data_IF_590792764348
#
_entry.id   IF_590792764348
#
_cell.length_a   1.000
_cell.length_b   1.000
_cell.length_c   1.000
_cell.angle_alpha   90.00
_cell.angle_beta   90.00
_cell.angle_gamma   90.00
#
_symmetry.space_group_name_H-M   'P 1'
#
loop_
_entity.id
_entity.type
_entity.pdbx_description
1 polymer ?
#
# COMPACT_ATOMS: atom_id res chain seq x y z
N UNK A 1 83.86 61.34 13.04
CA UNK A 1 82.58 61.36 12.89
C UNK A 1 81.63 60.67 12.02
N UNK A 2 80.85 59.68 12.07
CA UNK A 2 80.06 58.98 11.28
C UNK A 2 78.57 58.74 11.69
N UNK A 3 77.96 59.20 11.17
CA UNK A 3 76.62 59.18 11.53
C UNK A 3 75.57 58.21 11.12
N UNK A 4 75.39 57.45 11.40
CA UNK A 4 74.43 56.42 10.67
C UNK A 4 72.87 57.01 11.20
N UNK A 5 72.25 57.20 10.02
CA UNK A 5 70.80 57.11 9.58
C UNK A 5 69.88 55.68 9.71
N UNK A 6 69.08 55.54 11.10
CA UNK A 6 67.78 54.50 11.03
C UNK A 6 66.74 54.88 9.98
N UNK A 7 66.77 53.53 9.28
CA UNK A 7 65.76 53.30 8.20
C UNK A 7 64.31 53.09 8.59
N UNK A 8 63.01 53.96 8.23
CA UNK A 8 61.97 54.11 8.67
C UNK A 8 61.30 52.33 8.42
N UNK A 9 60.74 51.78 9.35
CA UNK A 9 59.65 51.36 9.34
C UNK A 9 58.07 51.15 8.25
N UNK A 10 58.44 50.67 7.18
CA UNK A 10 57.35 50.16 6.39
C UNK A 10 55.88 49.80 7.32
N UNK A 11 54.47 50.57 7.34
CA UNK A 11 53.32 50.35 8.40
C UNK A 11 53.03 49.43 7.34
N UNK A 12 53.13 48.14 8.01
CA UNK A 12 52.54 46.43 7.77
C UNK A 12 51.30 46.37 7.70
N UNK A 13 50.23 47.36 7.72
CA UNK A 13 48.57 47.53 7.90
C UNK A 13 47.70 47.39 6.96
N UNK A 14 48.09 47.00 6.31
CA UNK A 14 47.10 47.30 4.91
C UNK A 14 46.87 45.87 3.88
N UNK A 15 47.79 44.43 4.37
CA UNK A 15 47.37 43.10 3.98
C UNK A 15 46.38 42.39 4.90
N UNK A 16 45.91 42.66 5.99
CA UNK A 16 45.12 42.02 6.78
C UNK A 16 43.66 41.82 7.16
N UNK A 17 43.19 42.29 6.29
CA UNK A 17 41.51 42.77 5.82
C UNK A 17 41.21 42.11 4.87
N UNK A 18 42.00 41.59 4.18
CA UNK A 18 41.42 40.82 2.96
C UNK A 18 41.25 39.35 2.74
N UNK A 19 41.78 38.43 3.90
CA UNK A 19 41.80 37.11 4.20
C UNK A 19 41.18 36.81 4.98
N UNK A 20 40.28 37.79 5.70
CA UNK A 20 38.95 37.06 6.34
C UNK A 20 37.86 37.24 6.10
N UNK A 21 37.43 38.32 4.86
CA UNK A 21 36.50 37.97 3.80
C UNK A 21 36.41 36.43 2.93
N UNK A 22 37.73 36.27 2.46
CA UNK A 22 37.84 35.11 1.69
C UNK A 22 37.61 33.39 2.38
N UNK A 23 38.06 33.35 3.80
CA UNK A 23 38.15 32.04 4.54
C UNK A 23 36.67 32.28 5.08
N UNK A 24 35.71 33.71 5.65
CA UNK A 24 34.69 33.46 5.88
C UNK A 24 33.41 32.93 4.44
N UNK A 25 33.36 32.91 3.48
CA UNK A 25 32.99 32.82 2.20
C UNK A 25 33.42 31.33 2.03
N UNK A 26 34.35 31.11 2.18
CA UNK A 26 34.68 29.53 1.84
C UNK A 26 34.27 28.36 2.89
N UNK A 27 33.96 29.10 3.80
CA UNK A 27 33.59 28.39 5.38
C UNK A 27 32.17 28.19 4.75
N UNK A 28 31.59 29.30 4.51
CA UNK A 28 29.72 29.43 4.48
C UNK A 28 29.39 28.58 2.80
N UNK A 29 30.25 28.35 1.99
CA UNK A 29 30.01 27.45 0.92
C UNK A 29 30.06 25.83 1.54
N UNK A 30 30.79 25.61 2.61
CA UNK A 30 30.87 24.04 2.68
C UNK A 30 28.93 23.53 3.82
N UNK A 31 28.50 24.62 3.75
CA UNK A 31 26.98 23.97 4.55
C UNK A 31 26.08 24.26 3.49
N UNK A 32 25.94 23.78 2.39
CA UNK A 32 25.35 23.58 1.51
C UNK A 32 25.56 22.51 0.80
N UNK A 33 25.46 20.96 1.38
CA UNK A 33 25.54 19.51 1.13
C UNK A 33 24.67 19.37 -0.14
N UNK A 34 24.92 18.37 -0.69
CA UNK A 34 23.59 18.04 -2.18
C UNK A 34 22.20 17.71 -1.30
N UNK A 35 21.03 18.59 -1.56
CA UNK A 35 20.18 18.30 -1.25
C UNK A 35 19.91 16.80 -1.57
N UNK A 36 20.14 15.51 -0.93
CA UNK A 36 20.04 14.58 -0.90
C UNK A 36 17.80 14.16 -1.29
N UNK A 37 17.57 14.06 -2.42
CA UNK A 37 16.46 13.63 -2.64
C UNK A 37 15.95 12.76 -1.71
N UNK A 38 15.24 13.00 -0.57
CA UNK A 38 14.60 11.79 0.73
C UNK A 38 14.45 10.77 -0.37
N UNK A 39 14.84 9.73 0.24
CA UNK A 39 14.10 8.27 -0.63
C UNK A 39 12.76 8.13 -0.45
N UNK A 40 11.99 7.71 -1.00
CA UNK A 40 10.65 7.82 -0.56
C UNK A 40 10.91 6.78 0.87
N UNK A 41 10.32 7.41 1.99
CA UNK A 41 9.89 7.06 2.78
C UNK A 41 8.70 5.68 3.13
N UNK A 42 9.11 4.72 2.42
CA UNK A 42 8.23 3.31 2.66
C UNK A 42 8.44 2.34 3.73
N UNK A 43 7.21 2.34 4.27
CA UNK A 43 7.25 1.89 5.66
C UNK A 43 6.83 0.24 5.37
N UNK A 44 7.01 -0.44 6.15
CA UNK A 44 6.92 -1.89 6.26
C UNK A 44 5.37 -2.02 7.34
N UNK A 45 4.91 -3.09 6.65
CA UNK A 45 2.70 -2.67 7.08
C UNK A 45 2.61 -4.38 7.63
N UNK A 46 2.09 -4.86 8.92
CA UNK A 46 2.37 -5.88 9.05
C UNK A 46 0.71 -6.61 9.16
N UNK A 47 0.10 -7.80 8.55
CA UNK A 47 -1.00 -7.88 8.76
C UNK A 47 -0.92 -9.49 8.85
N UNK A 48 -2.19 -10.11 10.14
CA UNK A 48 -2.14 -10.90 10.56
C UNK A 48 -3.21 -11.45 10.83
N UNK A 49 -4.06 -12.79 10.61
CA UNK A 49 -4.98 -13.23 11.30
C UNK A 49 -5.69 -12.65 12.95
N UNK A 50 -4.46 -12.99 13.30
CA UNK A 50 -4.94 -13.01 14.89
C UNK A 50 -4.33 -11.20 15.23
N UNK A 51 -4.26 -10.45 14.30
CA UNK A 51 -4.03 -9.36 14.91
C UNK A 51 -5.58 -7.77 14.97
N UNK A 52 -5.10 -6.94 14.96
CA UNK A 52 -6.04 -5.77 15.52
C UNK A 52 -5.90 -4.59 14.83
N UNK A 53 -7.12 -3.90 14.11
CA UNK A 53 -7.47 -3.06 13.41
C UNK A 53 -7.30 -1.33 14.07
N UNK A 54 -7.96 -1.49 15.20
CA UNK A 54 -8.61 -0.41 15.75
C UNK A 54 -7.56 0.49 16.59
N UNK A 55 -6.99 1.69 15.56
CA UNK A 55 -5.91 3.24 15.97
C UNK A 55 -4.63 2.17 15.59
N UNK A 56 -4.59 1.23 14.78
CA UNK A 56 -3.11 0.39 14.53
C UNK A 56 -2.92 1.07 12.96
N UNK A 57 -1.61 1.69 13.01
CA UNK A 57 -0.97 1.70 11.49
C UNK A 57 -0.19 0.76 11.19
N UNK A 58 -0.72 -0.66 11.43
CA UNK A 58 0.06 -2.21 11.02
C UNK A 58 1.67 -1.70 11.41
N UNK A 59 2.17 -1.10 11.80
CA UNK A 59 4.00 -0.85 11.95
C UNK A 59 4.59 -1.30 12.86
N UNK A 60 3.70 -2.00 13.70
CA UNK A 60 4.59 -2.93 14.70
C UNK A 60 4.18 -4.48 14.34
N UNK A 61 5.94 -5.26 14.11
CA UNK A 61 5.39 -6.78 13.65
C UNK A 61 4.40 -7.66 14.91
N UNK A 62 4.98 -7.22 16.79
CA UNK A 62 4.47 -7.62 17.37
C UNK A 62 2.88 -7.66 17.63
N UNK A 63 2.31 -6.37 16.87
CA UNK A 63 0.55 -5.88 16.99
C UNK A 63 0.59 -5.75 15.34
N UNK A 64 0.58 -6.66 14.76
CA UNK A 64 -0.13 -6.45 13.71
C UNK A 64 -1.43 -6.32 12.99
N UNK A 65 -2.08 -5.77 11.56
CA UNK A 65 -3.08 -5.48 11.72
C UNK A 65 -3.96 -6.75 11.40
N UNK A 66 -5.27 -6.63 11.79
CA UNK A 66 -6.30 -7.77 11.43
C UNK A 66 -6.49 -8.17 9.82
N UNK A 67 -6.86 -7.37 8.98
CA UNK A 67 -7.52 -6.88 8.33
C UNK A 67 -6.21 -6.48 6.89
N UNK A 68 -6.67 -6.64 5.81
CA UNK A 68 -5.33 -6.57 4.58
C UNK A 68 -5.99 -5.57 4.52
N UNK A 69 -7.08 -5.24 4.06
CA UNK A 69 -8.04 -3.78 3.74
C UNK A 69 -7.19 -2.30 4.73
N UNK A 70 -7.80 -2.86 6.01
CA UNK A 70 -7.07 -1.62 6.88
C UNK A 70 -5.60 -1.25 6.44
N UNK A 71 -4.74 -2.40 6.56
CA UNK A 71 -3.61 -1.90 5.94
C UNK A 71 -3.24 -1.25 5.05
N UNK A 72 -4.03 -1.31 3.67
CA UNK A 72 -3.97 -0.52 2.12
C UNK A 72 -5.01 0.90 2.69
N UNK A 73 -5.16 1.09 3.59
CA UNK A 73 -5.85 2.05 3.82
C UNK A 73 -5.37 2.81 4.96
N UNK A 74 -3.56 2.71 5.48
CA UNK A 74 -3.36 3.57 6.46
C UNK A 74 -1.85 3.32 5.55
N UNK A 75 -1.59 2.81 4.83
CA UNK A 75 -0.53 2.64 3.82
C UNK A 75 -0.67 4.21 3.00
N UNK A 76 1.02 4.62 2.91
CA UNK A 76 1.41 5.49 2.17
C UNK A 76 1.43 5.39 0.82
N UNK A 77 1.76 5.66 -0.39
CA UNK A 77 2.32 5.64 -1.52
C UNK A 77 3.75 4.77 -1.66
N UNK A 78 4.00 3.45 -2.26
CA UNK A 78 5.41 2.80 -2.38
C UNK A 78 5.34 2.06 -0.93
N UNK A 79 4.75 1.92 0.09
CA UNK A 79 4.23 1.16 1.26
C UNK A 79 4.48 -0.42 0.64
N UNK A 80 5.01 -1.36 1.43
CA UNK A 80 4.67 -2.47 1.35
C UNK A 80 4.13 -3.36 2.59
N UNK A 81 3.23 -3.80 2.45
CA UNK A 81 2.46 -4.88 3.01
C UNK A 81 3.15 -6.50 3.77
N UNK A 82 3.22 -6.59 4.08
CA UNK A 82 3.57 -8.34 4.42
C UNK A 82 2.26 -9.08 5.56
N UNK A 83 1.62 -9.78 4.61
CA UNK A 83 0.61 -10.52 4.95
C UNK A 83 1.01 -11.77 5.71
N UNK A 84 0.87 -12.17 6.93
CA UNK A 84 1.08 -13.80 7.34
C UNK A 84 0.18 -14.56 6.68
N UNK A 85 0.37 -15.86 7.19
CA UNK A 85 -0.85 -17.44 6.71
C UNK A 85 -1.91 -16.91 6.92
N UNK A 86 -2.75 -17.53 6.07
CA UNK A 86 -4.43 -17.32 6.83
C UNK A 86 -5.06 -17.26 5.31
N UNK A 87 -6.51 -17.67 5.86
CA UNK A 87 -7.01 -16.78 5.16
C UNK A 87 -8.38 -15.46 5.44
N UNK A 88 -8.19 -14.69 4.66
CA UNK A 88 -8.83 -13.29 4.66
C UNK A 88 -9.84 -13.00 3.81
N UNK A 89 -11.04 -13.06 4.52
CA UNK A 89 -12.16 -12.86 4.03
C UNK A 89 -12.69 -11.88 3.03
N UNK A 90 -11.69 -11.04 2.59
CA UNK A 90 -11.75 -9.46 2.14
C UNK A 90 -11.89 -9.64 0.30
N UNK A 91 -11.97 -8.22 -0.12
CA UNK A 91 -12.50 -7.52 -1.20
C UNK A 91 -11.85 -6.07 -1.47
N UNK A 92 -10.43 -6.22 -2.19
CA UNK A 92 -9.65 -5.47 -1.84
C UNK A 92 -10.06 -4.35 -2.52
N UNK A 93 -9.76 -3.24 -2.32
CA UNK A 93 -8.90 -1.83 -2.94
C UNK A 93 -8.13 -1.19 -3.08
N UNK A 94 -7.22 -1.20 -4.08
CA UNK A 94 -5.73 -0.59 -3.74
C UNK A 94 -5.45 0.75 -4.47
N UNK A 95 -5.72 1.52 -4.16
CA UNK A 95 -6.11 3.07 -4.81
C UNK A 95 -4.36 3.53 -5.01
N UNK A 96 -3.50 3.07 -4.04
CA UNK A 96 -2.22 3.47 -4.24
C UNK A 96 -1.32 2.86 -4.96
N UNK A 97 0.01 2.95 -5.26
CA UNK A 97 1.71 2.31 -5.38
C UNK A 97 1.66 1.71 -4.32
N UNK A 98 1.81 -0.19 -4.16
CA UNK A 98 1.47 -0.56 -2.84
C UNK A 98 2.90 -2.19 -3.15
N UNK A 99 3.47 -2.62 -2.74
CA UNK A 99 4.11 -4.06 -2.91
C UNK A 99 3.19 -4.71 -1.71
N UNK A 100 1.99 -5.39 -2.17
CA UNK A 100 1.38 -6.35 -1.31
C UNK A 100 2.10 -7.55 -1.81
N UNK A 101 2.48 -8.33 -0.49
CA UNK A 101 3.51 -9.41 -0.31
C UNK A 101 2.75 -10.75 1.07
N UNK A 102 2.06 -11.78 0.09
CA UNK A 102 1.78 -12.67 1.45
C UNK A 102 2.96 -13.69 1.44
N UNK A 103 3.22 -15.17 2.51
CA UNK A 103 3.69 -15.86 2.50
C UNK A 103 4.59 -16.09 3.99
N UNK A 104 3.85 -15.25 4.74
CA UNK A 104 4.75 -14.96 5.95
C UNK A 104 4.18 -15.67 7.09
N UNK A 105 4.65 -16.25 8.18
CA UNK A 105 5.16 -16.83 9.74
C UNK A 105 4.43 -15.90 10.30
N UNK A 106 3.39 -16.02 10.98
CA UNK A 106 2.45 -15.23 12.01
C UNK A 106 3.07 -14.25 12.79
N UNK A 107 4.14 -15.00 13.64
CA UNK A 107 5.00 -14.17 14.48
C UNK A 107 5.99 -14.28 14.34
N UNK A 108 7.11 -15.19 13.43
CA UNK A 108 8.25 -14.77 13.34
C UNK A 108 8.81 -14.02 12.04
N UNK A 109 7.82 -14.05 10.71
CA UNK A 109 7.56 -13.20 9.74
C UNK A 109 8.54 -13.72 8.68
N UNK A 110 8.93 -15.04 8.74
CA UNK A 110 9.49 -15.60 7.69
C UNK A 110 8.57 -16.00 6.74
N UNK A 111 9.69 -15.97 5.59
CA UNK A 111 8.63 -16.00 4.02
C UNK A 111 8.51 -17.44 3.61
N UNK A 112 7.44 -18.09 3.45
CA UNK A 112 7.93 -19.54 2.79
C UNK A 112 6.42 -19.57 2.14
N UNK A 113 6.73 -19.42 0.89
CA UNK A 113 5.09 -19.84 0.11
C UNK A 113 4.41 -20.98 0.36
N UNK A 114 5.01 -22.04 -0.10
CA UNK A 114 4.55 -23.62 0.94
C UNK A 114 4.15 -23.59 2.00
N UNK A 115 4.84 -23.18 2.91
CA UNK A 115 5.06 -23.57 4.37
C UNK A 115 3.29 -22.36 4.96
N UNK A 116 3.91 -21.30 4.58
CA UNK A 116 3.37 -19.95 5.03
C UNK A 116 1.83 -19.54 3.95
N UNK A 117 1.19 -19.96 3.25
CA UNK A 117 -0.09 -19.63 2.76
C UNK A 117 -0.49 -18.24 3.25
N UNK A 118 -0.68 -17.48 2.36
CA UNK A 118 -1.74 -16.33 2.48
C UNK A 118 -2.75 -16.50 1.33
N UNK A 119 -3.94 -16.44 1.43
CA UNK A 119 -5.21 -16.57 1.10
C UNK A 119 -6.25 -15.32 1.16
N UNK A 120 -6.36 -14.67 0.27
CA UNK A 120 -7.71 -13.60 -0.42
C UNK A 120 -8.76 -14.27 -0.81
N UNK A 121 -9.75 -14.64 0.13
CA UNK A 121 -10.82 -14.77 0.06
C UNK A 121 -12.01 -14.00 -0.62
N UNK A 122 -12.45 -13.52 -1.67
CA UNK A 122 -13.20 -12.61 -2.20
C UNK A 122 -14.70 -12.82 -1.73
N UNK A 123 -15.43 -14.11 -1.14
CA UNK A 123 -16.41 -14.91 -0.93
C UNK A 123 -17.10 -14.02 0.09
N UNK A 124 -16.98 -13.65 1.14
CA UNK A 124 -17.78 -13.06 2.34
C UNK A 124 -18.60 -11.95 2.04
N UNK A 125 -18.83 -11.18 0.65
CA UNK A 125 -19.57 -9.95 0.66
C UNK A 125 -20.65 -10.28 0.07
N UNK A 126 -22.08 -9.96 0.28
CA UNK A 126 -23.42 -10.82 -0.77
C UNK A 126 -23.02 -9.77 -2.25
N UNK A 127 -22.40 -10.30 -3.13
CA UNK A 127 -22.41 -11.04 -4.76
C UNK A 127 -22.17 -11.92 -4.90
N UNK A 128 -22.55 -12.72 -3.89
CA UNK A 128 -21.53 -14.39 -3.85
C UNK A 128 -20.68 -14.79 -5.12
N UNK A 129 -19.64 -14.47 -4.26
CA UNK A 129 -18.31 -14.55 -4.94
C UNK A 129 -17.86 -15.99 -4.48
N UNK A 130 -17.48 -16.64 -5.56
CA UNK A 130 -17.69 -18.21 -5.86
C UNK A 130 -18.35 -19.22 -6.06
N UNK A 131 -19.75 -18.50 -6.40
CA UNK A 131 -21.16 -19.36 -7.10
C UNK A 131 -20.66 -19.79 -8.51
N UNK A 132 -21.41 -20.77 -8.99
CA UNK A 132 -20.86 -20.89 -10.53
C UNK A 132 -21.16 -20.24 -11.56
N UNK A 133 -21.66 -18.67 -10.62
CA UNK A 133 -21.97 -17.70 -11.97
C UNK A 133 -20.94 -16.01 -11.08
N UNK A 134 -20.07 -16.23 -10.60
CA UNK A 134 -19.25 -15.84 -10.32
C UNK A 134 -18.59 -14.99 -11.26
N UNK A 135 -18.17 -15.13 -12.48
CA UNK A 135 -16.97 -14.61 -13.78
C UNK A 135 -18.36 -13.70 -14.63
N UNK A 136 -19.53 -14.77 -14.95
CA UNK A 136 -20.13 -14.03 -15.70
C UNK A 136 -21.32 -14.62 -15.93
N UNK A 137 -22.77 -13.67 -15.75
CA UNK A 137 -24.31 -14.07 -15.69
C UNK A 137 -25.06 -13.05 -17.39
N UNK A 138 -25.10 -14.24 -18.00
CA UNK A 138 -25.38 -14.09 -19.72
C UNK A 138 -27.14 -14.70 -20.00
N UNK A 139 -27.49 -14.16 -21.01
CA UNK A 139 -28.44 -15.38 -21.94
C UNK A 139 -30.07 -15.16 -20.95
N UNK A 140 -30.18 -14.00 -20.48
CA UNK A 140 -31.41 -13.85 -19.00
C UNK A 140 -32.58 -14.11 -20.23
N UNK A 141 -33.70 -14.89 -19.71
CA UNK A 141 -34.89 -14.96 -20.53
C UNK A 141 -35.70 -14.58 -19.33
N UNK A 142 -36.79 -13.68 -19.62
CA UNK A 142 -38.12 -13.07 -18.50
C UNK A 142 -39.39 -13.56 -18.76
N UNK A 143 -39.43 -14.09 -17.77
CA UNK A 143 -41.09 -14.49 -17.85
C UNK A 143 -41.80 -13.95 -16.87
N UNK A 144 -42.87 -13.79 -16.70
CA UNK A 144 -43.80 -12.81 -15.58
C UNK A 144 -45.05 -13.99 -15.80
N UNK A 145 -45.08 -14.58 -13.97
CA UNK A 145 -46.03 -15.26 -14.09
C UNK A 145 -47.12 -14.65 -12.56
N UNK A 146 -48.15 -14.28 -12.94
CA UNK A 146 -48.95 -13.60 -12.43
C UNK A 146 -48.13 -12.24 -11.62
N UNK A 147 -47.62 -11.85 -10.71
CA UNK A 147 -47.64 -11.02 -10.40
C UNK A 147 -46.01 -11.12 -9.66
N UNK A 148 -45.37 -12.23 -10.39
CA UNK A 148 -43.52 -12.37 -10.01
C UNK A 148 -43.17 -12.19 -11.90
N UNK A 149 -42.27 -11.96 -11.89
CA UNK A 149 -41.14 -12.08 -12.85
C UNK A 149 -40.37 -13.14 -12.57
N UNK A 150 -39.81 -14.37 -13.27
CA UNK A 150 -38.95 -14.96 -13.16
C UNK A 150 -38.18 -14.94 -14.32
N UNK A 151 -36.79 -14.97 -14.24
CA UNK A 151 -35.66 -14.94 -15.24
C UNK A 151 -35.30 -16.24 -14.61
N UNK A 152 -34.86 -17.35 -16.12
CA UNK A 152 -33.59 -17.91 -16.63
C UNK A 152 -32.44 -17.59 -17.14
N UNK A 153 -31.05 -17.69 -16.38
CA UNK A 153 -30.44 -17.27 -17.23
C UNK A 153 -28.58 -18.09 -17.42
N UNK A 154 -28.12 -18.07 -17.98
CA UNK A 154 -26.71 -18.82 -17.69
C UNK A 154 -25.78 -17.64 -17.14
N UNK A 155 -24.65 -18.88 -16.57
CA UNK A 155 -23.71 -18.48 -15.46
C UNK A 155 -22.59 -19.46 -15.29
N UNK A 156 -21.50 -18.96 -15.22
CA UNK A 156 -20.09 -19.26 -15.30
C UNK A 156 -19.28 -18.90 -14.22
N UNK A 157 -18.59 -19.75 -13.61
CA UNK A 157 -16.99 -19.19 -13.36
C UNK A 157 -16.06 -19.46 -13.83
N UNK A 158 -14.99 -19.31 -13.54
CA UNK A 158 -13.61 -19.35 -14.46
C UNK A 158 -13.16 -20.72 -14.34
N UNK A 159 -13.54 -21.71 -13.53
CA UNK A 159 -13.64 -23.21 -12.94
C UNK A 159 -14.50 -24.24 -14.24
N UNK A 160 -15.83 -23.99 -13.75
CA UNK A 160 -16.48 -24.74 -13.61
C UNK A 160 -17.68 -24.41 -15.50
N UNK A 161 -18.02 -25.84 -16.05
CA UNK A 161 -18.68 -25.37 -17.31
C UNK A 161 -20.29 -24.58 -16.97
N UNK A 162 -21.05 -24.20 -18.25
CA UNK A 162 -22.09 -23.22 -17.95
C UNK A 162 -23.06 -23.71 -16.93
N UNK A 163 -23.50 -23.15 -16.52
CA UNK A 163 -25.03 -23.79 -15.82
C UNK A 163 -26.22 -22.41 -15.87
N UNK A 164 -27.46 -23.52 -15.37
CA UNK A 164 -28.67 -22.27 -15.69
C UNK A 164 -29.32 -21.93 -14.03
N UNK A 165 -29.51 -20.39 -13.75
CA UNK A 165 -29.82 -20.45 -12.56
C UNK A 165 -31.16 -19.71 -12.89
N UNK A 166 -31.80 -19.82 -11.78
CA UNK A 166 -33.59 -18.80 -11.72
C UNK A 166 -33.27 -17.43 -10.66
N UNK A 167 -33.64 -16.60 -11.08
CA UNK A 167 -34.14 -15.57 -10.18
C UNK A 167 -35.61 -15.04 -10.00
N UNK A 168 -35.99 -14.68 -8.94
CA UNK A 168 -37.49 -13.67 -9.15
C UNK A 168 -37.54 -12.45 -8.54
N UNK A 169 -38.77 -12.03 -9.22
CA UNK A 169 -38.77 -10.03 -9.08
C UNK A 169 -40.32 -9.78 -8.65
N UNK A 170 -40.64 -8.65 -7.77
CA UNK A 170 -42.12 -8.58 -8.23
C UNK A 170 -41.59 -7.09 -9.24
N UNK A 171 -40.81 -6.74 -8.83
CA UNK A 171 -40.81 -5.23 -9.80
C UNK A 171 -39.89 -5.21 -11.14
N UNK A 172 -39.39 -6.59 -11.47
CA UNK A 172 -38.49 -6.60 -12.52
C UNK A 172 -37.16 -6.20 -12.28
N UNK A 173 -36.90 -5.31 -11.46
CA UNK A 173 -35.57 -4.76 -11.18
C UNK A 173 -34.55 -5.32 -10.30
N UNK A 174 -35.07 -5.79 -9.20
CA UNK A 174 -34.39 -6.08 -8.35
C UNK A 174 -34.98 -7.84 -7.90
N UNK A 175 -34.05 -8.41 -8.32
CA UNK A 175 -33.80 -9.84 -8.45
C UNK A 175 -33.64 -10.84 -7.35
N UNK A 176 -33.92 -11.85 -6.57
CA UNK A 176 -33.22 -12.79 -5.40
C UNK A 176 -33.43 -14.03 -6.47
N UNK A 177 -32.02 -14.65 -6.00
CA UNK A 177 -31.84 -16.00 -6.76
C UNK A 177 -32.34 -16.76 -5.56
N UNK A 178 -33.02 -18.40 -6.58
CA UNK A 178 -33.90 -18.96 -5.97
C UNK A 178 -32.87 -21.06 -5.90
#
# INVERSE_FOLDING_TARGET
>A
MKTSHPLGSLNSGLFLRSLGALVALLLLLTLIGPLAAAAPDTATRYVATTGADAGNDCLDPGLPCRTIQHAIDVAGNGDEVLIAQGTYQENLVIPITLALRGGFEADGWTRDLDLFPTIIDGSGNPIEPGGWESNTVAKATVVRDDTIFRMWYDGSNLVDDVQVGLASSGNGKTWARS
#
